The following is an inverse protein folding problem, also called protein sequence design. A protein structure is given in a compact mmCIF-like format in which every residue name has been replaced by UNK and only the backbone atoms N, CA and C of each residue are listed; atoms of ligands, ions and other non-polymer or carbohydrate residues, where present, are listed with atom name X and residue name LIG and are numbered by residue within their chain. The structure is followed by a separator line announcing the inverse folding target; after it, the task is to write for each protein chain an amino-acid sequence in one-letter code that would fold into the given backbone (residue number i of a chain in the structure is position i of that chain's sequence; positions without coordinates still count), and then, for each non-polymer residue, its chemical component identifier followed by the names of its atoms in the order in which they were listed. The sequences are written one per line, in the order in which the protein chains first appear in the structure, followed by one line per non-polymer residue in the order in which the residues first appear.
data_IF_329190537117
#
_entry.id   IF_329190537117
#
_cell.length_a   1.000
_cell.length_b   1.000
_cell.length_c   1.000
_cell.angle_alpha   90.00
_cell.angle_beta   90.00
_cell.angle_gamma   90.00
#
_symmetry.space_group_name_H-M   'P 1'
#
loop_
_entity.id
_entity.type
_entity.pdbx_description
1 polymer ?
#
# COMPACT_ATOMS: atom_id res chain seq x y z
N UNK A 1 1.43 14.11 -12.24
CA UNK A 1 2.74 12.90 -12.61
C UNK A 1 3.18 13.32 -13.70
N UNK A 2 3.79 13.84 -14.16
CA UNK A 2 4.39 13.92 -15.57
C UNK A 2 5.75 13.55 -15.54
N UNK A 3 6.13 12.55 -16.72
CA UNK A 3 7.32 11.85 -17.25
C UNK A 3 8.33 13.08 -17.66
N UNK A 4 9.66 12.82 -16.97
CA UNK A 4 10.25 14.15 -16.94
C UNK A 4 12.07 13.10 -17.73
N UNK A 5 12.19 13.49 -18.96
CA UNK A 5 13.40 12.42 -19.59
C UNK A 5 14.37 12.77 -19.26
N UNK A 6 14.90 13.90 -18.53
CA UNK A 6 16.00 13.76 -17.78
C UNK A 6 16.26 13.42 -16.36
N UNK A 7 15.20 13.25 -15.72
CA UNK A 7 15.03 12.71 -14.62
C UNK A 7 15.07 10.70 -14.54
N UNK A 8 16.46 10.55 -14.17
CA UNK A 8 17.42 9.08 -14.23
C UNK A 8 16.28 8.13 -13.67
N UNK A 9 15.91 8.62 -12.25
CA UNK A 9 14.79 7.76 -11.57
C UNK A 9 13.21 8.86 -11.08
N UNK A 10 12.09 8.47 -11.09
CA UNK A 10 11.07 8.90 -10.96
C UNK A 10 11.13 9.09 -9.35
N UNK A 11 10.76 10.20 -8.69
CA UNK A 11 10.80 10.54 -7.50
C UNK A 11 9.85 9.72 -6.25
N UNK A 12 8.26 9.72 -7.34
CA UNK A 12 7.21 8.68 -7.19
C UNK A 12 7.08 7.90 -7.87
N UNK A 13 6.58 6.60 -7.13
CA UNK A 13 6.51 5.49 -7.87
C UNK A 13 5.00 4.38 -6.85
N UNK A 14 4.22 4.21 -7.49
CA UNK A 14 3.53 3.65 -7.34
C UNK A 14 3.52 2.09 -6.84
N UNK A 15 3.42 1.75 -5.47
CA UNK A 15 3.61 0.50 -5.05
C UNK A 15 2.51 -0.71 -4.50
N UNK A 16 2.54 -1.42 -4.43
CA UNK A 16 1.82 -2.75 -3.83
C UNK A 16 2.36 -3.03 -2.71
N UNK A 17 1.28 -3.12 -1.76
CA UNK A 17 1.41 -3.51 0.15
C UNK A 17 0.65 -4.83 -0.07
N UNK A 18 1.13 -6.24 0.22
CA UNK A 18 0.63 -7.09 1.20
C UNK A 18 0.25 -7.18 2.31
N UNK A 19 -0.47 -7.46 2.67
CA UNK A 19 -1.36 -7.79 3.90
C UNK A 19 -0.89 -9.63 3.87
N UNK A 20 0.04 -9.76 4.32
CA UNK A 20 0.17 -11.30 4.77
C UNK A 20 -0.44 -12.21 5.62
N UNK A 21 -1.14 -11.78 6.91
CA UNK A 21 -1.95 -12.39 7.66
C UNK A 21 -2.72 -11.38 8.33
N UNK A 22 -3.40 -10.65 7.76
CA UNK A 22 -4.33 -9.50 8.82
C UNK A 22 -5.37 -10.62 8.87
N UNK A 23 -6.05 -10.32 10.24
CA UNK A 23 -7.18 -11.70 10.87
C UNK A 23 -8.17 -11.04 9.76
N UNK A 24 -9.37 -12.11 8.68
CA UNK A 24 -10.46 -11.71 8.58
C UNK A 24 -11.17 -10.77 8.78
N UNK A 25 -11.35 -10.47 10.55
CA UNK A 25 -12.35 -9.65 10.80
C UNK A 25 -12.01 -8.02 10.41
N UNK A 26 -10.14 -7.85 9.92
CA UNK A 26 -9.71 -6.54 9.49
C UNK A 26 -9.96 -6.51 8.44
N UNK A 27 -10.15 -7.04 7.44
CA UNK A 27 -10.66 -7.18 6.25
C UNK A 27 -11.74 -6.00 5.79
N UNK A 28 -11.68 -5.46 6.37
CA UNK A 28 -12.76 -4.14 5.99
C UNK A 28 -12.59 -3.23 5.51
N UNK A 29 -13.02 -2.79 4.18
CA UNK A 29 -12.81 -1.54 3.92
C UNK A 29 -12.10 -0.10 4.76
N UNK A 30 -12.78 -0.16 5.82
CA UNK A 30 -12.73 1.44 6.55
C UNK A 30 -11.47 0.80 7.05
N UNK A 31 -11.24 -0.25 7.70
CA UNK A 31 -10.16 -0.51 8.39
C UNK A 31 -8.63 -0.06 7.51
N UNK A 32 -8.90 -1.02 6.29
CA UNK A 32 -7.40 -1.08 5.31
C UNK A 32 -7.13 0.12 4.89
N UNK A 33 -8.09 1.30 4.86
CA UNK A 33 -8.16 2.52 4.32
C UNK A 33 -7.59 3.23 5.18
N UNK A 34 -7.91 3.35 6.58
CA UNK A 34 -7.32 3.74 8.13
C UNK A 34 -6.21 3.33 8.21
N UNK A 35 -5.52 2.01 8.12
CA UNK A 35 -4.20 1.50 8.09
C UNK A 35 -3.31 2.12 6.61
N UNK A 36 -3.99 2.22 5.11
CA UNK A 36 -3.73 2.96 4.29
C UNK A 36 -2.99 4.49 4.47
N UNK A 37 -3.94 5.22 5.29
CA UNK A 37 -4.04 6.35 5.50
C UNK A 37 -2.62 6.49 6.38
N UNK A 38 -2.43 5.90 7.28
CA UNK A 38 -1.24 5.76 8.17
C UNK A 38 0.16 5.30 7.33
N UNK A 39 0.10 5.15 7.07
CA UNK A 39 1.39 4.43 5.93
C UNK A 39 1.71 5.81 4.96
N UNK A 40 0.68 5.83 4.12
CA UNK A 40 0.61 7.50 2.70
C UNK A 40 -0.98 7.46 2.15
N UNK A 41 -0.96 8.20 1.38
CA UNK A 41 -1.97 8.42 0.62
C UNK A 41 -2.23 7.06 0.42
N UNK A 42 -3.33 6.72 0.26
CA UNK A 42 -3.74 5.48 -0.45
C UNK A 42 -4.43 5.58 -2.01
N UNK A 43 -3.93 4.91 -3.40
CA UNK A 43 -4.65 5.35 -4.43
C UNK A 43 -5.41 4.42 -4.41
N UNK A 44 -5.05 3.03 -4.43
CA UNK A 44 -6.23 2.21 -4.78
C UNK A 44 -6.27 1.04 -3.98
N UNK A 45 -7.76 0.79 -3.66
CA UNK A 45 -7.74 -0.78 -2.58
C UNK A 45 -7.93 -2.22 -4.10
N UNK A 46 -7.29 -2.59 -3.51
CA UNK A 46 -7.14 -4.02 -4.40
C UNK A 46 -8.45 -4.96 -3.10
N UNK A 47 -9.17 -4.99 -2.74
CA UNK A 47 -10.42 -6.19 -1.97
C UNK A 47 -10.75 -7.11 -3.04
N UNK A 48 -9.80 -8.20 -2.94
CA UNK A 48 -10.44 -9.83 -3.76
C UNK A 48 -11.67 -10.07 -2.69
N UNK A 49 -12.35 -9.53 -2.43
CA UNK A 49 -13.66 -10.08 -1.77
C UNK A 49 -14.41 -11.03 -2.14
N UNK A 50 -13.89 -12.21 -3.50
CA UNK A 50 -14.81 -13.19 -3.95
C UNK A 50 -14.86 -14.05 -3.20
N UNK A 51 -16.30 -14.65 -2.46
CA UNK A 51 -16.84 -15.40 -1.43
C UNK A 51 -15.90 -17.02 -1.62
N UNK A 52 -15.97 -16.99 0.00
CA UNK A 52 -15.53 -18.57 0.38
C UNK A 52 -13.97 -19.40 0.18
N UNK A 53 -13.86 -18.66 -1.26
CA UNK A 53 -12.33 -19.26 -0.90
C UNK A 53 -10.63 -19.00 -0.27
N UNK A 54 -10.39 -19.98 1.25
CA UNK A 54 -9.11 -19.74 2.13
C UNK A 54 -8.26 -19.31 1.04
N UNK A 55 -7.82 -18.35 0.89
CA UNK A 55 -6.09 -17.87 0.12
C UNK A 55 -6.19 -16.33 -0.36
N UNK A 56 -6.89 -15.26 0.13
CA UNK A 56 -7.32 -14.10 -0.60
C UNK A 56 -6.09 -12.98 0.03
N UNK A 57 -5.38 -12.60 -0.63
CA UNK A 57 -4.50 -11.50 -0.23
C UNK A 57 -5.29 -10.00 -0.15
N UNK A 58 -5.44 -9.25 0.87
CA UNK A 58 -5.44 -8.11 0.80
C UNK A 58 -4.61 -7.24 -0.09
N UNK A 59 -4.56 -6.34 -1.11
CA UNK A 59 -3.74 -5.81 -1.89
C UNK A 59 -3.82 -4.20 -1.71
N UNK A 60 -2.98 -3.41 -1.32
CA UNK A 60 -3.02 -2.06 -1.45
C UNK A 60 -2.48 -1.24 -1.93
N UNK A 61 -2.48 -0.06 -2.81
CA UNK A 61 -1.70 0.46 -3.54
C UNK A 61 -1.44 2.27 -3.07
N UNK A 62 -0.29 2.28 -2.63
CA UNK A 62 0.29 3.65 -2.16
C UNK A 62 0.94 4.06 -3.30
N UNK A 63 1.07 5.51 -3.36
CA UNK A 63 2.36 6.18 -3.63
C UNK A 63 3.35 6.31 -2.52
N UNK A 64 4.34 6.38 -3.41
CA UNK A 64 5.92 6.22 -2.67
C UNK A 64 6.57 7.55 -2.93
N UNK A 65 6.71 8.35 -2.43
CA UNK A 65 7.89 9.34 -2.84
C UNK A 65 9.31 8.66 -2.32
N UNK A 66 10.18 8.94 -3.64
CA UNK A 66 11.40 7.95 -2.98
C UNK A 66 12.48 8.95 -2.54
N UNK A 67 12.24 10.20 -2.62
CA UNK A 67 13.03 11.43 -2.15
C UNK A 67 12.73 11.33 -0.34
N UNK A 68 12.02 10.67 0.25
CA UNK A 68 11.79 11.44 1.77
C UNK A 68 12.17 9.47 2.07
N UNK A 69 12.90 9.53 2.95
CA UNK A 69 13.20 8.20 4.21
C UNK A 69 12.21 7.56 4.13
N UNK A 70 11.88 6.54 4.11
CA UNK A 70 11.35 5.30 4.32
C UNK A 70 11.56 5.08 5.76
N UNK A 71 10.73 5.52 6.44
CA UNK A 71 10.95 5.85 8.13
C UNK A 71 11.36 4.41 8.50
N UNK A 72 12.41 4.05 8.86
CA UNK A 72 12.95 3.34 9.70
C UNK A 72 12.36 3.28 11.18
N UNK A 73 11.75 3.22 11.91
CA UNK A 73 12.17 3.03 13.38
C UNK A 73 12.41 1.24 13.54
N UNK A 74 14.13 1.47 13.42
CA UNK A 74 14.82 0.46 13.95
C UNK A 74 15.24 0.48 15.33
N UNK A 75 14.01 -0.02 16.41
CA UNK A 75 14.40 -0.21 17.48
C UNK A 75 15.62 -1.28 17.56
N UNK A 76 16.71 -1.20 17.95
CA UNK A 76 17.59 -1.83 18.50
C UNK A 76 17.15 -2.34 19.99
#
# INVERSE_FOLDING_TARGET
MAFDPIQAYPSVVMAWIRFLALPSYLYNRKVITKIGKLVRKVVKLNMNTDSRARGRFARMVVYVNLEKPLVTHGHG
#
